data_IF_064363511931
#
_entry.id   IF_064363511931
#
_cell.length_a   1.000
_cell.length_b   1.000
_cell.length_c   1.000
_cell.angle_alpha   90.00
_cell.angle_beta   90.00
_cell.angle_gamma   90.00
#
_symmetry.space_group_name_H-M   'P 1'
#
loop_
_entity.id
_entity.type
_entity.pdbx_description
1 polymer ?
#
# COMPACT_ATOMS: atom_id res chain seq x y z
N UNK A 1 -18.24 22.42 10.15
CA UNK A 1 -17.50 21.06 10.12
C UNK A 1 -16.89 21.18 8.14
N UNK A 2 -15.96 21.10 8.22
CA UNK A 2 -15.51 21.12 6.77
C UNK A 2 -15.13 19.76 6.51
N UNK A 3 -16.45 19.47 5.46
CA UNK A 3 -15.98 18.44 4.84
C UNK A 3 -14.33 18.13 4.08
N UNK A 4 -13.22 18.63 4.35
CA UNK A 4 -11.55 18.26 4.12
C UNK A 4 -11.97 16.41 3.43
N UNK A 5 -11.89 15.95 2.49
CA UNK A 5 -11.35 14.41 1.72
C UNK A 5 -10.28 14.64 1.51
N UNK A 6 -9.32 14.40 2.98
CA UNK A 6 -8.15 13.77 2.88
C UNK A 6 -7.73 12.86 1.71
N UNK A 7 -6.93 13.15 0.67
CA UNK A 7 -6.23 12.51 -0.27
C UNK A 7 -4.69 12.14 0.43
N UNK A 8 -4.56 10.62 -0.61
CA UNK A 8 -3.25 10.05 -0.13
C UNK A 8 -2.25 10.84 -0.71
N UNK A 9 -1.46 11.50 -0.40
CA UNK A 9 -0.26 12.52 -0.80
C UNK A 9 1.23 11.26 -1.76
N UNK A 10 1.10 10.43 -1.16
CA UNK A 10 2.13 9.67 -1.48
C UNK A 10 1.89 8.82 -1.99
N UNK A 11 2.31 7.77 -3.49
CA UNK A 11 2.99 6.82 -4.16
C UNK A 11 3.52 6.09 -4.28
N UNK A 12 4.42 4.89 -3.98
CA UNK A 12 5.32 4.11 -4.08
C UNK A 12 5.42 3.50 -5.33
N UNK A 13 5.95 3.67 -6.32
CA UNK A 13 6.11 3.12 -7.38
C UNK A 13 7.43 2.14 -7.81
N UNK A 14 7.21 1.26 -8.11
CA UNK A 14 8.50 -0.07 -8.12
C UNK A 14 8.14 -1.04 -9.42
N UNK A 15 8.71 -1.69 -9.95
CA UNK A 15 8.96 -2.66 -11.24
C UNK A 15 8.63 -3.97 -10.35
N UNK A 16 7.70 -4.66 -11.68
CA UNK A 16 7.63 -6.07 -11.79
C UNK A 16 9.07 -6.75 -12.19
N UNK A 17 9.79 -7.46 -11.44
CA UNK A 17 11.26 -8.05 -11.61
C UNK A 17 11.24 -9.14 -12.51
N UNK A 18 10.04 -10.11 -12.01
CA UNK A 18 9.65 -11.34 -12.28
C UNK A 18 8.31 -11.81 -12.43
N UNK A 19 7.55 -13.06 -13.55
CA UNK A 19 6.67 -13.64 -13.20
C UNK A 19 6.89 -15.25 -13.41
N UNK A 20 6.05 -15.99 -12.21
CA UNK A 20 5.82 -17.21 -11.51
C UNK A 20 4.57 -17.51 -12.05
N UNK A 21 4.50 -18.73 -12.87
CA UNK A 21 3.43 -19.88 -12.63
C UNK A 21 3.34 -20.85 -11.62
N UNK A 22 2.67 -20.31 -10.46
CA UNK A 22 2.76 -21.37 -9.39
C UNK A 22 1.14 -22.78 -9.54
N UNK A 23 1.67 -24.00 -9.44
CA UNK A 23 0.77 -24.70 -9.33
C UNK A 23 0.11 -24.51 -8.10
N UNK A 24 -1.52 -24.92 -7.76
CA UNK A 24 -1.93 -24.89 -6.87
C UNK A 24 -1.15 -26.02 -5.65
N UNK A 25 -0.83 -25.43 -4.31
CA UNK A 25 -0.63 -26.03 -3.43
C UNK A 25 1.03 -25.40 -3.09
N UNK A 26 1.16 -23.94 -3.89
CA UNK A 26 2.63 -24.24 -3.65
C UNK A 26 3.15 -23.10 -2.66
N UNK A 27 3.81 -22.91 -1.59
CA UNK A 27 4.04 -22.22 -0.59
C UNK A 27 4.95 -20.74 -1.31
N UNK A 28 3.98 -19.72 -0.63
CA UNK A 28 4.81 -18.19 -1.13
C UNK A 28 5.23 -17.82 0.06
N UNK A 29 6.42 -17.20 0.08
CA UNK A 29 7.17 -16.57 0.85
C UNK A 29 8.12 -16.83 1.92
N UNK A 30 8.35 -16.28 2.66
CA UNK A 30 9.13 -16.62 3.84
C UNK A 30 8.17 -17.67 5.07
N UNK A 31 8.03 -18.46 5.55
CA UNK A 31 7.64 -19.28 6.94
C UNK A 31 6.47 -19.96 6.19
N UNK A 32 6.09 -19.93 4.86
CA UNK A 32 4.83 -20.92 4.11
C UNK A 32 3.48 -20.53 5.18
N UNK A 33 4.01 -18.95 5.12
CA UNK A 33 2.90 -18.55 5.32
C UNK A 33 1.57 -18.22 4.53
N UNK A 34 1.44 -18.41 3.31
CA UNK A 34 1.02 -18.34 2.03
C UNK A 34 0.69 -19.64 1.59
N UNK A 35 -0.29 -20.18 1.16
CA UNK A 35 -0.38 -21.76 0.03
C UNK A 35 -0.97 -21.44 -0.76
N UNK A 36 -1.07 -21.26 -2.38
CA UNK A 36 -1.54 -20.97 -3.57
C UNK A 36 -2.96 -22.00 -3.07
N UNK A 37 -4.24 -21.41 -3.58
CA UNK A 37 -5.46 -22.45 -3.27
C UNK A 37 -6.05 -22.94 -5.29
N UNK A 38 -4.82 -22.54 -5.77
CA UNK A 38 -5.53 -22.30 -7.58
C UNK A 38 -4.05 -22.30 -7.81
N UNK A 39 -3.81 -22.89 -9.06
CA UNK A 39 -3.12 -22.42 -10.06
C UNK A 39 -2.80 -20.75 -10.10
N UNK A 40 -1.86 -19.96 -10.01
CA UNK A 40 -1.40 -18.99 -9.81
C UNK A 40 -0.85 -18.03 -10.38
N UNK A 41 -0.95 -16.97 -11.18
CA UNK A 41 0.91 -16.02 -11.86
C UNK A 41 0.90 -15.51 -10.45
N UNK A 42 1.69 -15.41 -10.40
CA UNK A 42 2.84 -14.45 -9.19
C UNK A 42 3.93 -13.88 -9.68
N UNK A 43 3.50 -12.47 -9.48
CA UNK A 43 4.72 -11.34 -9.64
C UNK A 43 5.23 -10.72 -8.68
N UNK A 44 6.29 -10.65 -8.81
CA UNK A 44 7.59 -10.43 -7.82
C UNK A 44 7.65 -8.84 -7.80
N UNK A 45 7.70 -7.54 -7.32
CA UNK A 45 7.99 -6.73 -7.37
C UNK A 45 9.54 -5.74 -6.09
N UNK A 46 10.36 -5.49 -6.96
CA UNK A 46 11.30 -4.77 -6.20
C UNK A 46 11.28 -3.94 -5.49
N UNK A 47 10.46 -4.21 -4.67
CA UNK A 47 9.63 -3.57 -3.59
C UNK A 47 9.56 -4.37 -1.85
N UNK A 48 10.09 -3.80 -0.56
CA UNK A 48 9.87 -4.99 0.13
C UNK A 48 10.13 -3.53 1.36
N UNK A 49 10.41 -4.35 2.75
CA UNK A 49 10.28 -3.60 4.55
C UNK A 49 11.68 -2.32 4.14
N UNK A 50 12.67 -3.03 3.49
CA UNK A 50 13.73 -2.00 3.43
C UNK A 50 13.64 -0.55 2.84
N UNK A 51 12.52 -0.67 1.84
CA UNK A 51 12.32 0.51 1.14
C UNK A 51 11.05 1.37 2.24
N UNK A 52 10.81 0.62 3.38
CA UNK A 52 9.81 1.63 3.85
C UNK A 52 8.33 1.04 3.70
N UNK A 53 8.17 -0.38 2.75
CA UNK A 53 6.76 -0.64 2.50
C UNK A 53 6.34 -1.34 4.22
N UNK A 54 5.36 -1.35 4.63
CA UNK A 54 3.94 -1.72 5.67
C UNK A 54 5.31 -0.95 7.09
N UNK A 55 5.86 -0.11 7.06
CA UNK A 55 6.46 0.40 8.16
C UNK A 55 4.88 1.40 8.73
N UNK A 56 4.57 1.20 9.97
CA UNK A 56 3.62 1.99 10.77
C UNK A 56 3.75 2.32 11.77
N UNK A 57 3.78 3.28 12.28
CA UNK A 57 3.87 4.06 13.79
C UNK A 57 3.62 3.08 14.76
N UNK A 58 4.43 3.19 16.14
CA UNK A 58 4.30 1.97 17.16
C UNK A 58 3.03 2.54 17.75
N UNK A 59 2.36 1.38 18.43
CA UNK A 59 1.24 1.58 18.85
C UNK A 59 1.62 2.36 20.52
N UNK A 60 1.12 3.78 20.18
CA UNK A 60 1.09 4.60 21.75
C UNK A 60 0.30 4.36 22.42
N UNK A 61 0.12 3.28 23.13
CA UNK A 61 -1.16 2.75 23.65
C UNK A 61 -0.85 2.70 25.58
N UNK A 62 -1.22 4.50 25.49
CA UNK A 62 -0.83 5.12 26.73
C UNK A 62 -1.99 4.93 27.51
N UNK A 63 -3.34 4.75 27.19
CA UNK A 63 -4.33 4.46 28.14
C UNK A 63 -5.32 3.20 28.14
N UNK A 64 -5.74 3.01 29.15
CA UNK A 64 -6.58 1.70 29.05
C UNK A 64 -7.40 1.51 28.04
N UNK A 65 -8.23 2.62 27.70
CA UNK A 65 -9.17 2.49 26.45
C UNK A 65 -8.58 2.58 25.24
N UNK A 66 -7.16 2.63 25.09
CA UNK A 66 -6.58 2.44 23.60
C UNK A 66 -6.36 0.94 23.52
N UNK A 67 -6.25 0.35 24.73
CA UNK A 67 -6.17 -0.97 24.69
C UNK A 67 -6.91 -1.62 24.21
N UNK A 68 -8.45 -1.49 24.57
CA UNK A 68 -9.62 -2.38 24.52
C UNK A 68 -9.77 -1.55 22.43
N UNK A 69 -9.40 -0.53 22.06
CA UNK A 69 -10.05 -0.19 21.04
C UNK A 69 -8.95 -1.56 20.09
N UNK A 70 -7.48 -1.09 20.56
CA UNK A 70 -6.59 -1.97 19.53
C UNK A 70 -7.11 -3.59 19.46
N UNK A 71 -7.63 -4.06 20.66
CA UNK A 71 -8.02 -5.49 20.69
C UNK A 71 -8.94 -5.53 19.93
N UNK A 72 -10.01 -4.67 19.29
CA UNK A 72 -11.44 -4.54 18.90
C UNK A 72 -10.81 -4.82 17.57
N UNK A 73 -9.71 -4.03 17.12
CA UNK A 73 -9.25 -3.50 15.77
C UNK A 73 -8.47 -4.91 15.15
N UNK A 74 -7.50 -5.28 16.45
CA UNK A 74 -7.15 -7.00 16.79
C UNK A 74 -8.23 -8.40 15.85
N UNK A 75 -9.15 -8.08 16.52
CA UNK A 75 -10.33 -8.90 16.37
C UNK A 75 -10.66 -8.43 15.12
N UNK A 76 -11.47 -7.86 14.48
CA UNK A 76 -11.73 -7.29 13.48
C UNK A 76 -10.79 -7.78 12.02
N UNK A 77 -9.44 -6.84 12.41
CA UNK A 77 -8.32 -7.81 11.79
C UNK A 77 -8.36 -9.19 11.24
N UNK A 78 -8.46 -10.08 12.42
CA UNK A 78 -8.85 -11.51 12.03
C UNK A 78 -9.90 -11.78 11.22
N UNK A 79 -10.56 -11.05 10.85
CA UNK A 79 -11.83 -11.30 10.17
C UNK A 79 -11.65 -11.54 8.53
N UNK A 80 -10.45 -10.46 8.68
CA UNK A 80 -10.46 -10.45 6.90
C UNK A 80 -8.85 -10.68 6.77
N UNK A 81 -8.15 -10.80 5.66
CA UNK A 81 -6.72 -10.87 5.71
C UNK A 81 -6.85 -9.36 5.07
N UNK A 82 -5.90 -8.40 5.60
CA UNK A 82 -5.44 -6.88 5.51
C UNK A 82 -4.63 -7.08 4.49
N UNK A 83 -4.28 -7.99 3.21
CA UNK A 83 -3.49 -8.05 2.07
C UNK A 83 -3.07 -6.31 1.72
N UNK A 84 -1.80 -5.88 1.72
CA UNK A 84 -1.74 -5.11 1.54
C UNK A 84 -1.94 -5.22 -0.08
N UNK A 85 -2.29 -4.15 -0.52
CA UNK A 85 -2.72 -4.45 -2.19
C UNK A 85 -2.03 -3.05 -2.70
N UNK A 86 -1.22 -3.43 -4.12
CA UNK A 86 -0.73 -2.25 -5.04
C UNK A 86 -1.84 -2.48 -6.28
N UNK A 87 -1.54 -1.14 -7.23
CA UNK A 87 -2.37 -1.26 -8.46
C UNK A 87 -1.26 -1.49 -9.97
N UNK A 88 -1.40 -2.24 -10.73
CA UNK A 88 -0.78 -2.99 -11.75
C UNK A 88 -1.74 -2.67 -12.89
N UNK A 89 -1.03 -1.36 -14.00
CA UNK A 89 -1.66 -1.51 -15.44
C UNK A 89 -3.46 -1.17 -15.29
N UNK A 90 -3.96 -0.17 -14.09
CA UNK A 90 -5.02 0.35 -13.41
C UNK A 90 -6.24 -0.91 -12.72
N UNK A 91 -5.17 -2.38 -12.70
CA UNK A 91 -5.79 -3.10 -11.28
C UNK A 91 -5.13 -3.28 -10.18
N UNK A 92 -6.30 -3.27 -9.24
CA UNK A 92 -6.05 -3.54 -7.92
C UNK A 92 -5.76 -4.78 -8.05
N UNK A 93 -4.37 -5.54 -7.13
CA UNK A 93 -3.85 -6.78 -6.99
C UNK A 93 -3.74 -7.15 -5.59
N UNK A 94 -3.98 -7.47 -4.80
CA UNK A 94 -3.20 -7.96 -3.54
C UNK A 94 -2.09 -8.88 -3.68
N UNK A 95 -1.26 -8.40 -2.25
CA UNK A 95 0.37 -9.32 -2.03
C UNK A 95 -0.37 -10.66 -1.23
N UNK A 96 0.44 -11.81 -1.69
CA UNK A 96 0.45 -13.37 -1.45
C UNK A 96 1.61 -13.23 -0.66
N UNK A 97 1.53 -14.23 0.49
CA UNK A 97 2.31 -14.13 1.25
C UNK A 97 3.03 -12.96 2.31
N UNK A 98 4.13 -13.38 2.78
CA UNK A 98 4.79 -11.92 3.66
C UNK A 98 5.55 -11.28 2.57
N UNK A 99 5.48 -10.26 3.16
CA UNK A 99 6.55 -9.03 2.27
C UNK A 99 7.94 -9.08 2.82
N UNK A 100 8.52 -9.08 1.53
CA UNK A 100 10.28 -9.47 2.12
C UNK A 100 10.76 -8.56 2.54
N UNK A 101 12.01 -8.32 2.17
CA UNK A 101 13.11 -7.52 2.81
C UNK A 101 13.25 -6.24 1.65
N UNK A 102 13.11 -6.97 0.76
CA UNK A 102 13.81 -6.07 -0.75
C UNK A 102 12.95 -6.59 -1.77
N UNK A 103 11.47 -7.35 -1.66
CA UNK A 103 10.73 -8.27 -2.91
C UNK A 103 9.52 -8.17 -1.99
N UNK A 104 8.30 -8.14 -2.55
CA UNK A 104 6.84 -8.62 -2.51
C UNK A 104 6.24 -8.82 -3.49
N UNK A 105 5.42 -10.19 -3.20
CA UNK A 105 4.39 -11.01 -4.10
C UNK A 105 3.45 -10.51 -4.40
N UNK A 106 2.92 -10.29 -5.80
CA UNK A 106 1.59 -10.33 -6.22
C UNK A 106 0.58 -11.50 -6.54
N UNK A 107 -0.73 -11.59 -6.26
CA UNK A 107 -1.06 -12.44 -7.33
C UNK A 107 -1.94 -11.48 -8.51
N UNK A 108 -1.62 -11.59 -9.79
CA UNK A 108 -2.08 -11.13 -11.18
C UNK A 108 -2.21 -12.03 -11.49
N UNK A 109 -2.97 -13.33 -11.84
CA UNK A 109 -3.48 -14.27 -12.12
C UNK A 109 -4.87 -13.79 -13.02
N UNK A 110 -4.92 -14.17 -14.25
CA UNK A 110 -5.44 -13.79 -15.34
C UNK A 110 -5.38 -12.13 -15.79
N UNK A 111 -4.51 -10.74 -15.29
CA UNK A 111 -4.07 -9.84 -15.98
C UNK A 111 -2.83 -9.76 -16.26
N UNK A 112 -3.08 -8.58 -17.71
CA UNK A 112 -2.25 -8.72 -18.50
C UNK A 112 -1.05 -7.96 -17.72
N UNK A 113 -0.03 -8.72 -17.21
CA UNK A 113 0.96 -7.99 -16.87
C UNK A 113 1.94 -8.54 -17.11
N UNK A 114 3.38 -7.76 -17.38
CA UNK A 114 4.62 -8.28 -18.31
C UNK A 114 5.51 -7.53 -17.48
N UNK A 115 7.16 -8.52 -17.37
CA UNK A 115 8.23 -7.92 -16.71
C UNK A 115 8.39 -6.48 -17.21
N UNK A 116 8.13 -5.29 -15.94
CA UNK A 116 8.89 -4.34 -16.34
C UNK A 116 7.81 -3.01 -15.84
N UNK A 117 6.52 -3.59 -16.08
CA UNK A 117 5.39 -2.92 -15.29
C UNK A 117 5.98 -2.33 -14.36
N UNK A 118 4.64 -1.30 -14.41
CA UNK A 118 5.09 -0.32 -13.05
C UNK A 118 3.81 -1.23 -11.90
N UNK A 119 4.11 -0.99 -10.80
CA UNK A 119 3.37 -1.56 -9.80
C UNK A 119 3.37 0.13 -8.31
N UNK A 120 2.23 0.18 -8.55
CA UNK A 120 1.82 0.93 -7.18
C UNK A 120 1.30 1.12 -6.15
N UNK A 121 1.76 1.46 -5.28
CA UNK A 121 1.14 1.42 -3.92
C UNK A 121 0.79 2.84 -3.12
N UNK A 122 -0.23 2.92 -2.33
CA UNK A 122 -0.41 3.98 -1.96
C UNK A 122 0.17 4.05 -0.13
N UNK A 123 1.21 4.81 -0.03
CA UNK A 123 1.77 4.33 1.38
C UNK A 123 1.69 6.63 1.78
N UNK A 124 2.44 5.80 2.87
CA UNK A 124 2.80 7.39 3.77
C UNK A 124 4.16 7.74 3.48
N UNK A 125 4.51 8.91 2.91
CA UNK A 125 5.98 9.34 2.46
C UNK A 125 6.39 9.39 3.74
N UNK A 126 5.98 9.42 4.71
CA UNK A 126 7.09 9.81 6.04
C UNK A 126 7.67 8.42 6.71
N UNK A 127 7.20 7.15 5.98
CA UNK A 127 7.91 5.83 6.07
C UNK A 127 8.51 5.45 5.34
N UNK A 128 8.84 6.10 3.91
CA UNK A 128 9.64 5.26 3.01
C UNK A 128 10.84 5.66 3.07
N UNK A 129 11.68 4.58 3.24
CA UNK A 129 13.39 5.28 3.32
C UNK A 129 13.99 6.37 2.60
N UNK A 130 15.29 7.38 3.25
CA UNK A 130 15.35 8.26 2.30
C UNK A 130 16.68 7.68 1.14
N UNK A 131 16.94 6.09 1.30
CA UNK A 131 17.16 5.98 0.04
C UNK A 131 16.40 6.12 -1.69
N UNK A 132 15.64 5.63 -1.06
CA UNK A 132 14.42 5.92 -2.20
C UNK A 132 14.40 7.13 -2.90
N UNK A 133 14.37 7.40 -4.50
CA UNK A 133 14.33 8.43 -5.03
C UNK A 133 12.94 8.82 -4.92
N UNK A 134 12.69 10.11 -4.07
CA UNK A 134 11.65 10.85 -4.53
C UNK A 134 11.12 11.67 -5.38
N UNK A 135 10.02 11.76 -6.28
CA UNK A 135 9.78 12.82 -7.04
C UNK A 135 8.42 13.85 -6.81
N UNK A 136 8.66 15.17 -6.68
CA UNK A 136 7.85 16.20 -6.37
C UNK A 136 6.41 16.05 -7.46
N UNK A 137 5.58 15.85 -7.86
CA UNK A 137 5.01 16.41 -8.50
C UNK A 137 3.69 17.49 -8.08
N UNK A 138 3.60 18.56 -8.67
CA UNK A 138 2.79 19.52 -8.57
C UNK A 138 1.60 19.24 -9.14
N UNK A 139 0.93 19.10 -8.44
CA UNK A 139 -0.54 19.24 -9.11
C UNK A 139 -1.36 20.71 -9.25
N UNK A 140 -1.40 20.83 -10.68
CA UNK A 140 -2.29 22.69 -10.54
C UNK A 140 -3.54 22.25 -9.59
N UNK A 141 -3.03 22.75 -7.85
CA UNK A 141 -4.22 22.98 -7.15
C UNK A 141 -5.83 23.82 -8.26
N UNK A 142 -6.93 23.73 -8.27
CA UNK A 142 -7.69 24.42 -8.80
C UNK A 142 -7.42 25.82 -7.64
N UNK A 143 -7.53 26.95 -8.08
CA UNK A 143 -7.38 28.37 -7.48
C UNK A 143 -8.31 27.96 -6.46
N UNK A 144 -7.95 28.56 -5.09
CA UNK A 144 -8.83 28.74 -4.41
C UNK A 144 -9.63 30.09 -4.61
N UNK A 145 -11.28 29.64 -4.25
CA UNK A 145 -11.69 31.23 -4.47
C UNK A 145 -10.91 32.40 -3.44
N UNK A 146 -11.30 32.96 -3.95
CA UNK A 146 -10.59 34.45 -3.52
C UNK A 146 -11.21 34.61 -2.50
N UNK A 147 -10.80 35.46 -1.28
CA UNK A 147 -11.18 35.59 -0.38
C UNK A 147 -12.45 37.01 -0.72
N UNK A 148 -13.60 36.87 -0.46
CA UNK A 148 -14.61 37.86 -0.48
C UNK A 148 -14.68 38.90 0.34
N UNK A 149 -14.13 39.81 -0.50
CA UNK A 149 -13.65 41.12 0.25
C UNK A 149 -14.72 41.62 1.08
N UNK A 150 -14.10 42.00 3.13
CA UNK A 150 -14.76 42.52 3.71
C UNK A 150 -15.16 43.68 3.23
N UNK A 151 -16.29 44.05 2.85
CA UNK A 151 -16.51 45.87 2.76
C UNK A 151 -16.27 46.32 4.39
N UNK A 152 -15.95 47.44 4.29
CA UNK A 152 -15.34 48.19 5.02
C UNK A 152 -17.21 48.93 5.96
N UNK A 153 -17.62 49.00 6.95
CA UNK A 153 -18.35 49.07 7.33
C UNK A 153 -18.65 51.04 7.48
N UNK A 154 -19.54 51.97 7.24
CA UNK A 154 -19.27 52.66 7.59
C UNK A 154 -18.79 53.32 9.41
#
# INVERSE_FOLDING_TARGET
>A
PTDLKLQPVGRFVCEVAELHQLPKGHNVGYTNVYRTRRPTTAAVLTAGLADGLLRVHGKDAFRPFDRLRYLWHAVKGLAGPQALCCTINGHRVPTIGRVGTSGTVVDVTGLPVEVGDLACFAVNPMFIDSAVQRVYIETEQPAAPAPTGVAPQP
#
